data_IF_796665301616
#
_entry.id   IF_796665301616
#
_cell.length_a   1.000
_cell.length_b   1.000
_cell.length_c   1.000
_cell.angle_alpha   90.00
_cell.angle_beta   90.00
_cell.angle_gamma   90.00
#
_symmetry.space_group_name_H-M   'P 1'
#
loop_
_entity.id
_entity.type
_entity.pdbx_description
1 polymer ?
#
# COMPACT_ATOMS: atom_id res chain seq x y z
N UNK A 1 -21.02 -1.40 -0.07
CA UNK A 1 -19.98 -0.96 -0.37
C UNK A 1 -20.41 0.00 -1.38
N UNK A 2 -19.71 1.39 -1.38
CA UNK A 2 -19.68 2.59 -1.80
C UNK A 2 -19.05 3.03 -3.26
N UNK A 3 -19.95 3.21 -4.17
CA UNK A 3 -18.57 3.57 -5.53
C UNK A 3 -18.83 5.00 -5.79
N UNK A 4 -17.30 5.34 -6.00
CA UNK A 4 -16.62 6.81 -6.29
C UNK A 4 -16.61 6.86 -7.59
N UNK A 5 -17.14 7.98 -8.58
CA UNK A 5 -15.84 8.00 -9.39
C UNK A 5 -15.28 9.64 -9.13
N UNK A 6 -13.69 9.66 -9.79
CA UNK A 6 -12.85 10.10 -9.71
C UNK A 6 -11.66 9.85 -10.76
N UNK A 7 -11.27 11.31 -10.86
CA UNK A 7 -10.24 11.17 -12.26
C UNK A 7 -8.88 11.04 -11.44
N UNK A 8 -7.95 10.54 -12.92
CA UNK A 8 -6.60 10.20 -12.93
C UNK A 8 -6.46 10.80 -14.25
N UNK A 9 -5.30 11.72 -13.60
CA UNK A 9 -4.78 12.38 -15.06
C UNK A 9 -5.86 12.58 -15.94
N UNK A 10 -6.12 12.28 -17.00
CA UNK A 10 -7.52 12.59 -18.22
C UNK A 10 -8.30 11.11 -17.87
N UNK A 11 -7.98 10.11 -17.46
CA UNK A 11 -8.76 9.16 -17.07
C UNK A 11 -9.77 9.07 -15.75
N UNK A 12 -10.91 9.01 -16.34
CA UNK A 12 -12.58 8.63 -14.97
C UNK A 12 -11.99 7.10 -14.47
N UNK A 13 -12.10 6.98 -13.02
CA UNK A 13 -11.76 5.66 -12.37
C UNK A 13 -12.73 5.57 -11.55
N UNK A 14 -13.04 4.28 -11.11
CA UNK A 14 -13.85 3.64 -9.99
C UNK A 14 -12.76 3.62 -8.56
N UNK A 15 -13.52 4.32 -7.76
CA UNK A 15 -13.00 3.45 -6.52
C UNK A 15 -14.43 2.86 -5.88
N UNK A 16 -14.13 1.70 -5.44
CA UNK A 16 -15.16 0.89 -4.27
C UNK A 16 -14.66 0.91 -2.94
N UNK A 17 -15.20 1.53 -1.99
CA UNK A 17 -14.83 1.54 -0.27
C UNK A 17 -15.83 0.47 -0.27
N UNK A 18 -15.72 0.20 1.01
CA UNK A 18 -16.57 -0.43 2.04
C UNK A 18 -17.49 0.74 2.78
N UNK A 19 -18.79 0.63 3.40
CA UNK A 19 -19.73 1.62 3.43
C UNK A 19 -18.92 1.77 4.91
N UNK A 20 -18.18 1.00 6.29
CA UNK A 20 -17.50 1.55 7.03
C UNK A 20 -16.64 2.57 7.18
N UNK A 21 -15.79 2.10 6.13
CA UNK A 21 -14.49 3.02 5.70
C UNK A 21 -15.40 4.45 5.00
N UNK A 22 -16.32 4.37 4.51
CA UNK A 22 -17.19 5.82 4.07
C UNK A 22 -17.27 6.58 5.35
N UNK A 23 -18.02 5.87 5.84
CA UNK A 23 -18.84 5.99 7.21
C UNK A 23 -17.74 6.92 7.96
N UNK A 24 -16.39 6.18 8.53
CA UNK A 24 -15.43 6.69 9.31
C UNK A 24 -15.05 7.96 8.80
N UNK A 25 -14.47 8.11 7.47
CA UNK A 25 -14.00 9.04 6.82
C UNK A 25 -14.82 10.01 6.62
N UNK A 26 -16.08 10.39 6.36
CA UNK A 26 -17.09 11.39 6.72
C UNK A 26 -17.58 11.65 7.80
N UNK A 27 -17.29 10.94 9.35
CA UNK A 27 -17.11 10.93 10.83
C UNK A 27 -15.71 12.02 11.16
N UNK A 28 -14.73 12.07 10.11
CA UNK A 28 -13.24 11.97 10.90
C UNK A 28 -13.41 13.45 10.18
N UNK A 29 -14.29 14.12 8.82
CA UNK A 29 -14.41 15.33 8.10
C UNK A 29 -15.90 15.99 8.96
N UNK A 30 -16.09 15.66 10.09
CA UNK A 30 -17.26 16.37 10.64
C UNK A 30 -18.41 16.16 10.35
N UNK A 31 -19.09 15.26 9.07
CA UNK A 31 -20.11 14.93 8.89
C UNK A 31 -21.02 14.17 8.98
N UNK A 32 -22.04 13.71 8.98
CA UNK A 32 -23.45 13.37 9.06
C UNK A 32 -22.88 11.89 8.09
N UNK A 33 -22.98 10.55 8.55
CA UNK A 33 -22.50 9.87 7.70
C UNK A 33 -24.15 9.56 6.61
N UNK A 34 -23.84 8.40 5.66
CA UNK A 34 -25.19 8.06 4.86
C UNK A 34 -25.63 9.60 4.21
N UNK A 35 -25.36 10.49 4.40
CA UNK A 35 -26.15 11.94 3.56
C UNK A 35 -25.58 11.99 1.98
N UNK A 36 -26.09 12.66 1.56
CA UNK A 36 -25.94 13.16 -0.11
C UNK A 36 -24.26 14.15 0.19
N UNK A 37 -24.54 15.03 1.09
CA UNK A 37 -23.16 15.79 1.50
C UNK A 37 -21.75 14.91 1.86
N UNK A 38 -21.93 13.99 2.82
CA UNK A 38 -21.03 13.33 3.03
C UNK A 38 -20.52 12.65 2.25
N UNK A 39 -21.18 11.93 1.11
CA UNK A 39 -20.73 11.41 -0.17
C UNK A 39 -20.02 12.04 -1.07
N UNK A 40 -20.95 13.38 -1.26
CA UNK A 40 -19.97 14.65 -1.98
C UNK A 40 -18.03 15.05 -0.95
N UNK A 41 -18.41 14.65 -0.15
CA UNK A 41 -17.20 15.51 0.65
C UNK A 41 -16.35 14.27 0.59
N UNK A 42 -16.48 12.80 0.95
CA UNK A 42 -15.46 11.52 0.67
C UNK A 42 -14.93 11.08 -0.92
N UNK A 43 -16.07 11.98 -2.11
CA UNK A 43 -15.40 11.90 -3.46
C UNK A 43 -14.38 13.09 -3.55
N UNK A 44 -14.28 14.04 -3.11
CA UNK A 44 -13.73 15.19 -3.04
C UNK A 44 -12.29 14.76 -1.82
N UNK A 45 -12.26 14.29 -1.29
CA UNK A 45 -11.03 13.82 -0.53
C UNK A 45 -10.68 12.72 -1.41
N UNK A 46 -11.21 11.78 -1.93
CA UNK A 46 -10.50 11.01 -2.38
C UNK A 46 -9.84 11.62 -3.87
N UNK A 47 -10.65 12.74 -4.21
CA UNK A 47 -9.93 13.05 -5.28
C UNK A 47 -8.76 13.92 -5.27
N UNK A 48 -8.78 14.40 -3.90
CA UNK A 48 -7.40 15.20 -3.51
C UNK A 48 -6.24 14.56 -3.37
N UNK A 49 -6.55 12.99 -2.21
CA UNK A 49 -5.43 12.07 -2.34
C UNK A 49 -5.11 11.74 -3.97
N UNK A 50 -5.52 11.47 -5.28
CA UNK A 50 -5.30 11.10 -6.16
C UNK A 50 -4.28 12.28 -6.55
N UNK A 51 -4.69 13.95 -6.60
CA UNK A 51 -4.34 14.68 -7.09
C UNK A 51 -2.94 14.85 -6.84
N UNK A 52 -2.32 14.48 -5.95
CA UNK A 52 -1.50 14.61 -5.01
C UNK A 52 -0.25 13.64 -4.95
N UNK A 53 -0.59 12.78 -5.76
CA UNK A 53 -0.04 11.42 -6.21
C UNK A 53 0.70 11.58 -7.32
N UNK A 54 2.02 11.90 -7.85
CA UNK A 54 2.64 12.07 -8.62
C UNK A 54 3.19 10.65 -9.61
N UNK A 55 2.84 9.60 -9.17
CA UNK A 55 2.60 7.88 -9.86
C UNK A 55 1.54 7.63 -10.26
N UNK A 56 0.84 8.31 -11.30
CA UNK A 56 -0.66 8.03 -12.19
C UNK A 56 -0.74 6.98 -12.85
N UNK A 57 0.14 5.89 -12.87
CA UNK A 57 0.22 4.56 -13.63
C UNK A 57 0.45 3.23 -12.17
N UNK A 58 0.64 3.83 -11.02
CA UNK A 58 0.28 2.61 -10.08
C UNK A 58 -0.62 1.54 -9.87
N UNK A 59 -0.20 0.38 -10.40
CA UNK A 59 -0.60 -0.56 -10.40
C UNK A 59 -1.52 -0.65 -8.89
N UNK A 60 -2.81 -1.77 -8.90
CA UNK A 60 -3.99 -1.81 -7.64
C UNK A 60 -4.10 0.04 -7.04
N UNK A 61 -4.08 1.20 -7.89
CA UNK A 61 -4.50 1.70 -7.46
C UNK A 61 -5.95 2.16 -6.44
N UNK A 62 -6.81 1.40 -6.53
CA UNK A 62 -7.57 1.65 -6.02
C UNK A 62 -7.61 0.72 -4.64
N UNK A 63 -6.67 0.01 -4.47
CA UNK A 63 -6.16 -0.74 -3.15
C UNK A 63 -5.19 0.17 -2.18
N UNK A 64 -4.57 0.93 -3.13
CA UNK A 64 -3.74 1.93 -2.31
C UNK A 64 -4.63 3.53 -1.94
N UNK A 65 -5.40 3.70 -2.81
CA UNK A 65 -6.53 4.74 -2.29
C UNK A 65 -7.16 3.93 -0.54
N UNK A 66 -7.46 2.52 -0.85
CA UNK A 66 -8.16 1.77 0.64
C UNK A 66 -7.59 2.11 1.33
N UNK A 67 -5.99 1.88 1.28
CA UNK A 67 -5.20 2.13 2.54
C UNK A 67 -5.08 3.60 2.92
N UNK A 68 -5.19 4.56 1.95
CA UNK A 68 -4.81 5.62 2.32
C UNK A 68 -5.94 6.51 3.05
N UNK A 69 -7.33 5.69 3.04
CA UNK A 69 -8.72 6.22 3.44
C UNK A 69 -8.12 5.62 5.13
N UNK A 70 -7.96 4.31 5.44
CA UNK A 70 -7.43 3.27 6.53
C UNK A 70 -6.58 4.16 7.40
N UNK A 71 -5.30 4.79 6.60
CA UNK A 71 -4.59 5.90 6.85
C UNK A 71 -4.76 6.76 7.75
N UNK A 72 -5.52 7.45 6.98
CA UNK A 72 -6.38 9.02 7.39
C UNK A 72 -7.35 8.99 8.46
N UNK A 73 -8.18 7.76 8.16
CA UNK A 73 -9.04 7.13 9.57
C UNK A 73 -8.54 7.12 10.63
N UNK A 74 -6.95 6.79 10.83
CA UNK A 74 -6.30 5.86 12.04
C UNK A 74 -5.80 7.16 12.78
N UNK A 75 -5.82 6.36 14.28
CA UNK A 75 -5.42 8.05 15.06
C UNK A 75 -3.41 8.21 14.56
N UNK A 76 -3.39 9.04 15.17
CA UNK A 76 -1.75 9.68 14.66
C UNK A 76 -0.79 8.91 15.47
N UNK A 77 -0.91 8.53 16.66
CA UNK A 77 -0.14 7.55 17.73
C UNK A 77 -0.10 6.25 16.66
N UNK A 78 -1.03 5.25 16.44
CA UNK A 78 -1.35 4.31 15.49
C UNK A 78 -0.71 4.53 14.41
N UNK A 79 -0.77 5.42 13.66
CA UNK A 79 0.49 6.04 12.37
C UNK A 79 1.45 6.28 12.32
N UNK A 80 1.91 6.70 13.78
CA UNK A 80 3.33 6.63 14.07
C UNK A 80 3.85 4.98 14.40
N UNK A 81 3.40 4.69 15.08
CA UNK A 81 3.90 3.13 15.54
C UNK A 81 3.88 2.35 14.23
N UNK A 82 3.42 2.53 12.66
CA UNK A 82 3.13 2.03 11.94
C UNK A 82 4.49 2.35 10.90
N UNK A 83 4.99 3.46 11.29
CA UNK A 83 5.83 4.07 10.43
C UNK A 83 7.28 3.42 11.17
N UNK A 84 7.47 3.34 12.75
CA UNK A 84 8.13 3.05 12.79
C UNK A 84 8.56 1.52 12.95
N UNK A 85 7.60 1.09 12.64
CA UNK A 85 7.53 -1.10 12.55
C UNK A 85 7.87 -0.65 10.72
N UNK A 86 7.41 -0.05 9.95
CA UNK A 86 8.51 -0.22 8.52
C UNK A 86 9.16 0.56 8.21
N UNK A 87 9.78 1.59 8.97
CA UNK A 87 11.40 1.55 8.66
C UNK A 87 12.71 0.42 10.01
N UNK A 88 11.87 0.04 10.73
CA UNK A 88 12.52 -1.11 11.65
C UNK A 88 12.66 -2.65 10.47
N UNK A 89 11.70 -2.38 9.48
CA UNK A 89 11.69 -3.66 8.58
C UNK A 89 12.67 -3.22 7.74
N UNK A 90 12.33 -2.10 6.77
CA UNK A 90 13.18 -1.74 5.59
C UNK A 90 14.81 -1.87 5.90
N UNK A 91 14.83 -1.35 7.24
CA UNK A 91 16.80 -1.23 7.95
C UNK A 91 16.95 -2.79 8.22
N UNK A 92 16.25 -3.59 8.80
CA UNK A 92 16.92 -5.24 8.93
C UNK A 92 16.50 -5.87 7.57
N UNK A 93 15.84 -5.35 6.38
CA UNK A 93 16.23 -5.87 5.05
C UNK A 93 17.68 -5.36 4.65
N UNK A 94 17.80 -3.98 4.52
CA UNK A 94 19.06 -3.49 4.21
C UNK A 94 20.14 -4.10 4.61
N UNK A 95 20.24 -4.26 5.88
CA UNK A 95 21.39 -4.77 6.27
C UNK A 95 21.74 -6.07 6.09
N UNK A 96 20.87 -7.09 5.96
CA UNK A 96 20.54 -8.63 5.57
C UNK A 96 21.29 -8.52 3.70
N UNK A 97 20.61 -7.68 2.84
CA UNK A 97 20.85 -7.65 1.89
C UNK A 97 22.47 -7.65 1.47
N UNK A 98 22.66 -6.46 2.79
CA UNK A 98 23.86 -5.63 2.64
C UNK A 98 25.24 -7.13 2.92
N UNK A 99 24.55 -7.78 4.11
CA UNK A 99 25.33 -8.88 4.58
C UNK A 99 25.64 -9.79 3.25
N UNK A 100 24.40 -10.16 2.43
CA UNK A 100 24.66 -11.05 1.20
C UNK A 100 25.57 -10.76 0.53
N UNK A 101 25.86 -9.05 0.00
CA UNK A 101 26.38 -8.78 -1.07
C UNK A 101 27.63 -8.53 -1.01
N UNK A 102 28.13 -8.72 0.70
CA UNK A 102 29.49 -8.60 1.19
C UNK A 102 30.04 -10.29 1.28
N UNK A 103 28.94 -11.27 1.48
CA UNK A 103 29.22 -12.89 1.58
C UNK A 103 29.95 -13.49 0.02
N UNK A 104 28.96 -12.81 -0.98
CA UNK A 104 29.32 -13.25 -2.64
C UNK A 104 30.70 -12.06 -2.74
N UNK A 105 30.46 -11.14 -2.24
CA UNK A 105 32.49 -10.48 -3.21
C UNK A 105 33.38 -10.87 -2.24
N UNK A 106 33.40 -11.38 -1.03
CA UNK A 106 34.18 -12.17 -0.21
C UNK A 106 34.54 -13.50 -0.77
N UNK A 107 34.06 -14.24 -1.64
CA UNK A 107 33.46 -15.43 -2.00
C UNK A 107 33.41 -16.57 -1.10
N UNK A 108 32.44 -16.22 0.47
CA UNK A 108 32.21 -16.98 1.01
C UNK A 108 30.89 -17.77 0.41
N UNK A 109 30.16 -17.15 -0.32
CA UNK A 109 28.92 -18.04 -0.90
C UNK A 109 29.30 -17.98 -2.39
N UNK A 110 28.94 -19.32 -2.74
CA UNK A 110 28.86 -20.71 -3.80
C UNK A 110 27.75 -20.18 -5.22
N UNK A 111 27.83 -20.01 -5.82
CA UNK A 111 27.11 -19.59 -7.52
C UNK A 111 26.75 -20.83 -7.32
N UNK A 112 25.62 -21.22 -7.38
CA UNK A 112 25.16 -22.49 -7.80
C UNK A 112 23.90 -21.67 -9.44
N UNK A 113 24.14 -22.72 -10.24
CA UNK A 113 23.81 -22.93 -11.09
C UNK A 113 22.20 -22.74 -11.43
N UNK A 114 21.43 -22.32 -11.77
CA UNK A 114 19.95 -22.45 -11.75
C UNK A 114 19.76 -24.29 -12.15
N UNK A 115 20.11 -24.51 -12.71
CA UNK A 115 19.14 -26.15 -13.32
C UNK A 115 19.66 -26.90 -11.68
N UNK A 116 21.29 -26.75 -11.72
CA UNK A 116 20.96 -27.46 -9.96
C UNK A 116 20.28 -27.18 -8.92
N UNK A 117 19.59 -26.20 -8.71
CA UNK A 117 18.46 -25.91 -8.11
C UNK A 117 17.06 -25.84 -7.91
N UNK A 118 17.01 -25.75 -9.36
CA UNK A 118 15.59 -26.53 -9.77
C UNK A 118 15.73 -28.26 -9.86
N UNK A 119 16.76 -28.81 -9.70
CA UNK A 119 16.99 -30.13 -9.74
C UNK A 119 16.58 -30.44 -8.42
N UNK A 120 17.14 -30.00 -7.29
CA UNK A 120 17.13 -29.88 -5.74
C UNK A 120 16.35 -30.05 -5.10
N UNK A 121 15.28 -28.67 -5.93
CA UNK A 121 14.09 -28.24 -5.07
C UNK A 121 12.88 -29.51 -5.64
N UNK A 122 13.15 -29.94 -6.65
CA UNK A 122 12.34 -31.04 -7.50
C UNK A 122 12.93 -32.46 -6.20
N UNK A 123 13.91 -32.65 -6.25
CA UNK A 123 14.00 -33.72 -5.64
C UNK A 123 13.44 -33.85 -4.06
N UNK A 124 14.03 -32.64 -3.29
CA UNK A 124 13.04 -32.40 -1.83
C UNK A 124 11.72 -32.85 -1.89
N UNK A 125 10.95 -32.89 -2.83
CA UNK A 125 9.41 -32.64 -3.14
C UNK A 125 8.61 -33.78 -3.55
N UNK A 126 9.78 -34.83 -3.44
CA UNK A 126 9.22 -36.61 -4.05
C UNK A 126 9.32 -36.97 -2.59
#
# INVERSE_FOLDING_TARGET
MNRYHIQRGTARTTVTLDSTICELLALKMGKSPDTQDSHAVVRQWLQAVTDSEDDHERDNFSQWLKMKAILYIADDGLITKHRQWQDHIDKSWNEELTRRVNEADSGKVRMIPKDDVFKAAREQLA
#
